data_IF_262905940442
#
_entry.id   IF_262905940442
#
_cell.length_a   1.000
_cell.length_b   1.000
_cell.length_c   1.000
_cell.angle_alpha   90.00
_cell.angle_beta   90.00
_cell.angle_gamma   90.00
#
_symmetry.space_group_name_H-M   'P 1'
#
loop_
_entity.id
_entity.type
_entity.pdbx_description
1 polymer ?
#
# COMPACT_ATOMS: atom_id res chain seq x y z
N UNK A 1 23.67 -96.61 17.96
CA UNK A 1 22.82 -95.76 18.85
C UNK A 1 22.07 -94.60 18.52
N UNK A 2 21.01 -95.19 18.76
CA UNK A 2 20.17 -96.06 19.52
C UNK A 2 18.98 -94.56 19.64
N UNK A 3 17.60 -94.69 19.31
CA UNK A 3 16.35 -95.50 19.85
C UNK A 3 15.91 -93.75 20.92
N UNK A 4 15.06 -92.86 20.68
CA UNK A 4 13.64 -93.83 20.85
C UNK A 4 12.42 -92.48 20.31
N UNK A 5 11.60 -92.77 19.07
CA UNK A 5 10.47 -93.55 19.85
C UNK A 5 9.31 -91.92 20.98
N UNK A 6 8.39 -91.99 20.04
CA UNK A 6 6.99 -91.81 20.19
C UNK A 6 6.37 -90.65 19.79
N UNK A 7 5.49 -90.14 19.69
CA UNK A 7 4.17 -91.13 18.77
C UNK A 7 3.49 -90.94 18.07
N UNK A 8 2.71 -92.01 17.17
CA UNK A 8 2.05 -92.27 16.15
C UNK A 8 0.40 -91.35 16.47
N UNK A 9 -0.20 -90.73 15.82
CA UNK A 9 -1.78 -90.43 15.63
C UNK A 9 -1.83 -90.26 14.34
N UNK A 10 -2.48 -90.74 13.70
CA UNK A 10 -3.49 -91.12 12.54
C UNK A 10 -4.74 -90.13 12.25
N UNK A 11 -4.24 -89.52 11.41
CA UNK A 11 -6.11 -89.34 10.46
C UNK A 11 -5.22 -88.65 9.05
N UNK A 12 -6.35 -89.05 8.14
CA UNK A 12 -6.40 -89.33 6.76
C UNK A 12 -7.05 -87.84 6.36
N UNK A 13 -7.41 -87.16 4.79
CA UNK A 13 -7.11 -86.08 4.59
C UNK A 13 -8.66 -85.69 4.13
N UNK A 14 -9.44 -84.42 4.50
CA UNK A 14 -10.36 -83.51 4.00
C UNK A 14 -10.43 -82.41 3.22
N UNK A 15 -10.33 -83.11 1.69
CA UNK A 15 -10.26 -82.26 0.78
C UNK A 15 -11.25 -81.37 0.58
N UNK A 16 -11.21 -79.97 0.79
CA UNK A 16 -11.99 -78.94 0.65
C UNK A 16 -11.41 -78.23 -0.03
N UNK A 17 -11.89 -78.43 -1.55
CA UNK A 17 -11.70 -77.54 -2.64
C UNK A 17 -12.32 -75.84 -2.45
N UNK A 18 -12.12 -75.16 -1.78
CA UNK A 18 -12.34 -73.69 -1.63
C UNK A 18 -11.96 -73.29 -2.95
N UNK A 19 -13.26 -72.63 -4.11
CA UNK A 19 -13.00 -72.44 -5.10
C UNK A 19 -12.64 -70.43 -4.57
N UNK A 20 -12.01 -70.35 -4.77
CA UNK A 20 -11.62 -69.12 -4.71
C UNK A 20 -11.40 -68.49 -5.89
N UNK A 21 -13.24 -67.80 -6.04
CA UNK A 21 -13.68 -66.62 -6.82
C UNK A 21 -12.87 -65.39 -6.61
N UNK A 22 -11.72 -65.08 -7.09
CA UNK A 22 -11.14 -63.70 -7.12
C UNK A 22 -12.16 -62.66 -8.22
N UNK A 23 -12.63 -61.99 -7.17
CA UNK A 23 -14.01 -60.65 -7.39
C UNK A 23 -12.59 -60.26 -7.29
N UNK A 24 -12.32 -59.63 -8.50
CA UNK A 24 -10.84 -58.69 -9.35
C UNK A 24 -11.71 -57.54 -8.23
N UNK A 25 -11.70 -56.69 -7.47
CA UNK A 25 -12.15 -55.31 -6.93
C UNK A 25 -10.89 -54.45 -7.81
N UNK A 26 -11.65 -54.40 -8.64
CA UNK A 26 -11.15 -52.65 -9.38
C UNK A 26 -11.42 -51.98 -8.60
N UNK A 27 -10.49 -51.55 -7.97
CA UNK A 27 -10.32 -50.82 -6.60
C UNK A 27 -10.43 -49.10 -7.76
N UNK A 28 -11.15 -48.21 -7.53
CA UNK A 28 -11.74 -47.05 -8.68
C UNK A 28 -9.86 -46.42 -8.39
N UNK A 29 -8.95 -45.93 -10.00
CA UNK A 29 -7.75 -45.20 -9.49
C UNK A 29 -9.60 -44.41 -9.77
N UNK A 30 -9.81 -43.46 -8.41
CA UNK A 30 -10.08 -42.36 -8.86
C UNK A 30 -8.82 -41.29 -9.05
N UNK A 31 -8.40 -41.05 -10.34
CA UNK A 31 -7.54 -39.90 -11.18
C UNK A 31 -9.01 -38.99 -10.71
N UNK A 32 -8.95 -38.28 -9.68
CA UNK A 32 -9.70 -37.52 -9.03
C UNK A 32 -8.93 -36.16 -9.59
N UNK A 33 -9.33 -35.73 -10.41
CA UNK A 33 -8.95 -34.45 -10.94
C UNK A 33 -8.97 -33.47 -9.52
N UNK A 34 -7.38 -33.10 -9.11
CA UNK A 34 -7.57 -32.72 -7.80
C UNK A 34 -8.04 -31.50 -7.52
N UNK A 35 -9.03 -30.93 -7.05
CA UNK A 35 -9.99 -30.11 -7.26
C UNK A 35 -8.98 -28.68 -6.84
N UNK A 36 -9.18 -27.97 -7.97
CA UNK A 36 -8.12 -26.65 -7.88
C UNK A 36 -8.20 -26.38 -6.53
N UNK A 37 -7.42 -25.52 -5.71
CA UNK A 37 -7.55 -25.13 -4.75
C UNK A 37 -7.98 -23.21 -5.28
N UNK A 38 -8.69 -23.18 -4.28
CA UNK A 38 -9.27 -21.73 -4.82
C UNK A 38 -8.42 -20.20 -5.42
N UNK A 39 -7.06 -20.67 -4.41
CA UNK A 39 -6.00 -19.49 -4.47
C UNK A 39 -5.37 -19.55 -5.56
N UNK A 40 -4.66 -21.53 -6.32
CA UNK A 40 -4.39 -21.38 -7.28
C UNK A 40 -4.96 -20.94 -8.54
N UNK A 41 -6.67 -20.82 -8.44
CA UNK A 41 -7.49 -20.84 -9.87
C UNK A 41 -7.21 -18.97 -10.12
N UNK A 42 -7.41 -17.99 -8.67
CA UNK A 42 -7.44 -16.56 -8.53
C UNK A 42 -5.64 -16.55 -9.08
N UNK A 43 -4.97 -17.60 -8.52
CA UNK A 43 -3.32 -16.79 -9.30
C UNK A 43 -3.46 -16.98 -10.57
N UNK A 44 -3.76 -18.11 -11.47
CA UNK A 44 -3.97 -18.23 -12.80
C UNK A 44 -5.04 -17.26 -13.61
N UNK A 45 -5.52 -16.78 -12.84
CA UNK A 45 -6.70 -15.86 -13.57
C UNK A 45 -5.74 -14.89 -13.37
N UNK A 46 -5.41 -14.31 -12.61
CA UNK A 46 -4.39 -12.82 -12.30
C UNK A 46 -3.14 -12.82 -13.45
N UNK A 47 -2.55 -13.78 -13.41
CA UNK A 47 -1.76 -14.08 -14.37
C UNK A 47 -2.12 -13.84 -15.93
N UNK A 48 -3.38 -14.46 -16.07
CA UNK A 48 -4.20 -14.02 -17.40
C UNK A 48 -4.44 -12.45 -17.23
N UNK A 49 -4.83 -11.72 -16.67
CA UNK A 49 -5.15 -10.75 -16.92
C UNK A 49 -3.79 -9.95 -16.69
N UNK A 50 -2.57 -9.76 -16.37
CA UNK A 50 -1.37 -9.49 -16.04
C UNK A 50 -0.74 -9.82 -17.82
N UNK A 51 -1.03 -10.98 -18.37
CA UNK A 51 -0.88 -10.77 -20.14
C UNK A 51 -1.38 -9.79 -20.73
N UNK A 52 -2.79 -9.48 -20.44
CA UNK A 52 -3.74 -8.71 -20.93
C UNK A 52 -3.56 -7.31 -20.73
N UNK A 53 -2.08 -7.05 -19.83
CA UNK A 53 -1.67 -5.41 -19.39
C UNK A 53 -3.14 -5.28 -18.22
N UNK A 54 -3.56 -5.63 -17.60
CA UNK A 54 -4.75 -5.36 -16.59
C UNK A 54 -4.61 -5.48 -15.13
N UNK A 55 -3.06 -4.77 -14.99
CA UNK A 55 -2.36 -5.21 -13.61
C UNK A 55 -3.21 -4.65 -12.50
N UNK A 56 -4.14 -3.89 -12.61
CA UNK A 56 -4.88 -3.54 -11.21
C UNK A 56 -6.26 -4.57 -10.93
N UNK A 57 -6.29 -5.24 -12.66
CA UNK A 57 -7.65 -6.35 -12.12
C UNK A 57 -6.84 -7.61 -11.36
N UNK A 58 -5.90 -7.41 -11.95
CA UNK A 58 -4.69 -8.80 -11.83
C UNK A 58 -4.43 -8.79 -9.91
N UNK A 59 -4.09 -7.21 -9.63
CA UNK A 59 -3.54 -6.85 -8.14
C UNK A 59 -5.01 -7.71 -7.58
N UNK A 60 -6.48 -7.46 -7.77
CA UNK A 60 -7.44 -7.98 -6.64
C UNK A 60 -7.35 -9.16 -6.64
N UNK A 61 -7.24 -10.02 -7.78
CA UNK A 61 -7.00 -11.80 -7.70
C UNK A 61 -6.02 -12.04 -6.72
N UNK A 62 -4.62 -11.80 -7.11
CA UNK A 62 -3.31 -12.40 -6.14
C UNK A 62 -4.03 -11.72 -5.02
N UNK A 63 -4.46 -10.39 -5.03
CA UNK A 63 -4.70 -10.06 -2.69
C UNK A 63 -5.95 -11.12 -2.43
N UNK A 64 -6.66 -11.86 -3.38
CA UNK A 64 -7.52 -12.24 -3.03
C UNK A 64 -6.64 -13.54 -2.63
N UNK A 65 -6.16 -14.03 -3.66
CA UNK A 65 -5.39 -15.25 -3.44
C UNK A 65 -4.53 -15.50 -1.94
N UNK A 66 -3.54 -14.81 -1.93
CA UNK A 66 -2.92 -14.30 -0.62
C UNK A 66 -3.77 -13.90 0.42
N UNK A 67 -4.75 -13.51 0.54
CA UNK A 67 -5.76 -13.77 1.63
C UNK A 67 -6.42 -14.92 1.80
N UNK A 68 -6.26 -15.73 1.15
CA UNK A 68 -6.94 -17.09 1.15
C UNK A 68 -5.79 -18.01 1.44
N UNK A 69 -4.73 -18.03 1.00
CA UNK A 69 -3.58 -18.86 1.19
C UNK A 69 -2.44 -18.02 1.12
N UNK A 70 -1.72 -17.61 2.41
CA UNK A 70 -0.46 -16.77 2.29
C UNK A 70 0.72 -17.35 2.21
N UNK A 71 1.12 -17.82 0.42
CA UNK A 71 2.43 -18.39 0.31
C UNK A 71 3.33 -17.31 -0.34
N UNK A 72 4.81 -17.69 -0.41
CA UNK A 72 5.39 -17.19 -1.16
C UNK A 72 5.22 -16.75 -2.27
N UNK A 73 4.66 -17.58 -3.46
CA UNK A 73 4.58 -17.00 -4.30
C UNK A 73 2.98 -15.95 -4.61
N UNK A 74 2.41 -16.05 -3.54
CA UNK A 74 0.66 -15.52 -3.42
C UNK A 74 1.56 -14.14 -3.79
N UNK A 75 2.48 -13.57 -2.24
CA UNK A 75 2.92 -12.78 -1.48
C UNK A 75 4.36 -11.94 -3.43
N UNK A 76 4.62 -12.91 -3.74
CA UNK A 76 5.10 -12.24 -4.72
C UNK A 76 4.64 -11.89 -6.38
N UNK A 77 3.70 -12.72 -6.21
CA UNK A 77 3.17 -11.87 -7.70
C UNK A 77 1.72 -10.28 -7.14
N UNK A 78 1.90 -10.66 -5.82
CA UNK A 78 0.69 -9.25 -5.71
C UNK A 78 2.28 -8.10 -4.99
N UNK A 79 3.37 -8.30 -5.18
CA UNK A 79 4.33 -7.24 -5.10
C UNK A 79 4.86 -7.49 -6.54
N UNK A 80 4.88 -8.19 -7.56
CA UNK A 80 5.27 -7.86 -8.98
C UNK A 80 4.17 -7.11 -9.53
N UNK A 81 2.50 -6.90 -9.16
CA UNK A 81 1.86 -6.61 -9.35
C UNK A 81 1.66 -4.85 -9.51
N UNK A 82 2.07 -4.84 -7.87
CA UNK A 82 2.22 -3.18 -7.25
C UNK A 82 3.22 -2.51 -7.94
N UNK A 83 4.24 -3.19 -8.53
CA UNK A 83 5.54 -3.10 -9.01
C UNK A 83 5.06 -2.34 -10.49
N UNK A 84 4.22 -3.56 -11.47
CA UNK A 84 4.18 -2.70 -12.15
C UNK A 84 3.08 -1.54 -12.08
N UNK A 85 1.99 -1.77 -11.39
CA UNK A 85 1.46 -0.31 -11.18
C UNK A 85 1.86 1.19 -10.43
N UNK A 86 3.08 0.62 -9.95
CA UNK A 86 4.11 2.04 -9.72
C UNK A 86 3.76 2.25 -8.41
N UNK A 87 3.28 1.19 -7.63
CA UNK A 87 3.16 1.71 -5.91
C UNK A 87 4.21 1.03 -5.20
N UNK A 88 5.51 1.50 -5.43
CA UNK A 88 7.03 0.91 -5.13
C UNK A 88 7.01 0.97 -3.51
N UNK A 89 6.40 1.33 -2.58
CA UNK A 89 6.55 0.94 -1.04
C UNK A 89 5.73 -0.58 -1.15
N UNK A 90 4.61 -0.02 -1.58
CA UNK A 90 3.84 -1.79 -1.24
C UNK A 90 4.83 -2.95 -1.60
N UNK A 91 4.82 -2.72 -3.18
CA UNK A 91 6.05 -3.25 -3.80
C UNK A 91 7.15 -4.32 -3.37
N UNK A 92 8.10 -3.21 -2.57
CA UNK A 92 9.29 -3.73 -2.05
C UNK A 92 8.75 -4.17 -0.72
N UNK A 93 7.81 -3.88 -0.05
CA UNK A 93 6.90 -4.69 1.30
C UNK A 93 6.58 -6.24 0.88
N UNK A 94 6.07 -6.42 -0.12
CA UNK A 94 5.21 -8.04 -0.33
C UNK A 94 6.21 -8.75 -0.81
N UNK A 95 7.33 -8.07 -1.96
CA UNK A 95 8.04 -9.11 -2.76
C UNK A 95 9.45 -9.33 -1.84
N UNK A 96 9.63 -8.44 -0.49
CA UNK A 96 10.55 -8.87 0.71
C UNK A 96 9.96 -10.08 1.49
N UNK A 97 8.75 -9.36 1.66
CA UNK A 97 7.88 -10.66 2.38
C UNK A 97 8.01 -11.63 1.95
N UNK A 98 8.08 -12.32 0.55
CA UNK A 98 7.66 -13.56 -0.16
C UNK A 98 9.04 -14.22 -0.20
N UNK A 99 10.22 -13.62 0.33
CA UNK A 99 11.54 -14.22 0.41
C UNK A 99 11.79 -14.41 2.22
N UNK A 100 10.83 -14.16 3.21
CA UNK A 100 10.66 -14.53 4.42
C UNK A 100 11.07 -15.91 4.60
N UNK A 101 10.80 -16.69 3.51
CA UNK A 101 10.57 -18.33 3.66
C UNK A 101 11.97 -18.77 2.80
N UNK A 102 12.98 -18.73 3.41
CA UNK A 102 14.08 -19.01 2.02
C UNK A 102 14.41 -20.16 1.91
N UNK A 103 13.69 -21.18 2.89
CA UNK A 103 13.80 -22.50 2.49
C UNK A 103 12.85 -23.57 1.67
N UNK A 104 11.85 -22.30 1.35
CA UNK A 104 10.66 -23.06 0.42
C UNK A 104 11.23 -23.40 -0.84
N UNK A 105 10.54 -24.33 -1.32
CA UNK A 105 11.89 -24.26 -2.61
C UNK A 105 11.13 -23.71 -3.66
N UNK A 106 9.56 -23.19 -3.85
CA UNK A 106 9.53 -21.99 -5.08
C UNK A 106 10.66 -21.31 -4.53
N UNK A 107 10.65 -20.55 -3.41
CA UNK A 107 11.45 -19.27 -3.11
C UNK A 107 12.97 -19.43 -3.55
N UNK A 108 13.32 -20.95 -3.43
CA UNK A 108 14.93 -20.58 -3.92
C UNK A 108 15.12 -21.05 -5.63
N UNK A 109 14.00 -21.62 -6.20
CA UNK A 109 13.63 -21.80 -7.56
C UNK A 109 14.33 -20.30 -8.08
N UNK A 110 13.11 -19.04 -7.25
CA UNK A 110 12.70 -17.98 -7.85
C UNK A 110 13.47 -16.33 -7.04
N UNK A 111 13.90 -16.63 -5.92
CA UNK A 111 14.39 -15.71 -5.85
C UNK A 111 15.58 -14.76 -6.15
N UNK A 112 16.33 -15.20 -7.22
CA UNK A 112 17.31 -14.37 -7.96
C UNK A 112 16.48 -13.54 -8.62
N UNK A 113 14.85 -13.38 -8.97
CA UNK A 113 14.17 -12.91 -9.89
C UNK A 113 13.50 -11.83 -8.79
N UNK A 114 13.73 -12.04 -7.60
CA UNK A 114 12.56 -11.61 -6.74
C UNK A 114 13.33 -10.89 -6.58
N UNK A 115 14.73 -10.87 -6.11
CA UNK A 115 15.91 -9.89 -5.17
C UNK A 115 16.07 -8.88 -6.84
N UNK A 116 15.75 -9.45 -7.53
CA UNK A 116 15.83 -7.89 -8.92
C UNK A 116 14.57 -6.77 -9.22
N UNK A 117 14.14 -7.73 -8.53
CA UNK A 117 12.58 -6.69 -8.23
C UNK A 117 13.12 -6.01 -7.41
N UNK A 118 12.70 -6.14 -6.12
CA UNK A 118 12.81 -5.44 -5.07
C UNK A 118 14.45 -4.45 -5.34
N UNK A 119 15.39 -5.06 -5.88
CA UNK A 119 16.47 -3.74 -6.38
C UNK A 119 16.11 -2.45 -7.50
N UNK A 120 15.26 -3.12 -8.26
CA UNK A 120 15.03 -2.32 -9.35
C UNK A 120 13.25 -1.32 -8.03
N UNK A 121 12.64 -1.98 -7.58
CA UNK A 121 11.92 -1.21 -6.62
C UNK A 121 12.54 -0.45 -5.64
N UNK A 122 13.48 -0.26 -5.17
CA UNK A 122 13.87 0.23 -4.48
C UNK A 122 14.30 1.42 -5.02
N UNK A 123 14.73 1.63 -6.38
CA UNK A 123 15.47 2.91 -6.79
C UNK A 123 14.42 3.70 -7.22
N UNK A 124 12.69 3.29 -7.26
CA UNK A 124 11.73 4.50 -7.41
C UNK A 124 11.16 4.47 -5.92
N UNK A 125 11.74 4.07 -4.46
CA UNK A 125 11.03 4.63 -3.61
C UNK A 125 12.25 5.26 -2.72
N UNK A 126 11.38 6.79 -2.56
CA UNK A 126 12.27 7.82 -2.26
C UNK A 126 11.71 8.23 -0.67
N UNK A 127 12.46 8.76 0.51
CA UNK A 127 12.28 9.00 1.36
C UNK A 127 12.17 10.41 2.16
N UNK A 128 11.64 10.48 2.90
CA UNK A 128 11.09 11.63 3.50
C UNK A 128 11.23 12.04 4.86
N UNK A 129 12.15 12.83 5.71
CA UNK A 129 12.65 13.10 6.81
C UNK A 129 11.30 14.29 7.16
N UNK A 130 10.78 13.77 8.31
CA UNK A 130 9.53 15.27 8.29
C UNK A 130 10.17 15.65 9.67
N UNK A 131 10.27 17.10 10.03
CA UNK A 131 10.74 17.25 11.53
C UNK A 131 10.15 18.90 11.51
N UNK A 132 9.80 19.01 12.66
CA UNK A 132 8.79 19.69 13.04
C UNK A 132 8.28 20.41 14.70
N UNK A 133 7.36 21.12 14.56
CA UNK A 133 6.93 21.61 15.76
C UNK A 133 5.40 22.23 15.53
N UNK A 134 4.44 21.59 16.76
CA UNK A 134 4.72 21.10 18.14
C UNK A 134 5.07 19.77 18.35
N UNK A 135 6.07 19.00 19.26
CA UNK A 135 6.57 17.81 19.19
C UNK A 135 4.68 16.98 20.01
N UNK A 136 5.09 15.93 19.33
CA UNK A 136 3.35 15.03 19.47
C UNK A 136 2.53 15.53 18.37
N UNK A 137 2.30 16.15 17.20
CA UNK A 137 1.85 16.76 16.78
C UNK A 137 1.80 15.39 15.40
N UNK A 138 0.62 14.85 15.22
CA UNK A 138 0.71 13.79 14.11
C UNK A 138 0.92 13.95 12.49
N UNK A 139 1.43 13.05 12.10
CA UNK A 139 1.70 13.48 10.59
C UNK A 139 1.41 12.38 10.02
N UNK A 140 0.48 12.64 8.62
CA UNK A 140 -0.12 11.83 7.78
C UNK A 140 1.01 12.04 6.20
N UNK A 141 1.34 11.11 5.27
CA UNK A 141 2.09 10.99 4.13
C UNK A 141 0.99 10.20 3.59
N UNK A 142 0.93 10.51 2.01
CA UNK A 142 0.33 10.09 1.16
C UNK A 142 -1.29 9.45 1.73
N UNK A 143 -1.90 10.29 2.79
CA UNK A 143 -3.24 9.99 3.07
C UNK A 143 -2.71 9.40 4.26
N UNK A 144 -1.88 8.66 4.64
CA UNK A 144 -1.72 7.70 5.82
C UNK A 144 -0.99 8.51 6.90
N UNK A 145 -1.54 8.00 8.02
CA UNK A 145 -1.13 8.40 9.45
C UNK A 145 0.04 7.54 9.26
N UNK A 146 1.61 8.22 9.49
CA UNK A 146 2.54 7.45 9.49
C UNK A 146 3.30 7.68 11.36
N UNK A 147 2.67 8.49 12.02
CA UNK A 147 3.03 8.79 13.40
C UNK A 147 2.88 10.09 14.21
N UNK A 148 3.73 10.24 14.91
CA UNK A 148 3.86 11.51 15.28
C UNK A 148 5.37 12.31 15.76
N UNK A 149 5.60 13.74 15.97
CA UNK A 149 6.54 14.22 15.81
C UNK A 149 7.56 14.17 16.40
N UNK A 150 9.04 14.17 16.92
CA UNK A 150 9.47 13.71 16.06
C UNK A 150 9.74 12.31 15.75
N UNK A 151 9.53 11.93 14.69
CA UNK A 151 9.56 10.55 13.91
C UNK A 151 10.67 9.80 13.92
N UNK A 152 11.01 8.65 14.18
CA UNK A 152 12.31 7.63 14.44
C UNK A 152 13.08 7.78 13.31
N UNK A 153 12.20 7.36 12.28
CA UNK A 153 12.87 6.77 11.00
C UNK A 153 12.29 7.61 9.84
N UNK A 154 12.50 8.29 8.92
CA UNK A 154 12.43 8.41 7.74
C UNK A 154 11.46 7.67 7.05
N UNK A 155 10.88 8.25 6.52
CA UNK A 155 8.92 7.50 6.06
C UNK A 155 9.26 7.16 4.45
N UNK A 156 9.34 6.11 3.93
CA UNK A 156 9.79 5.63 2.71
C UNK A 156 8.20 6.01 1.73
N UNK A 157 8.34 6.33 0.89
CA UNK A 157 7.11 7.03 0.06
C UNK A 157 7.60 7.05 -1.57
N UNK A 158 6.46 6.43 -2.24
CA UNK A 158 6.57 6.43 -4.25
C UNK A 158 6.86 7.48 -4.26
N UNK A 159 7.52 7.56 -5.56
CA UNK A 159 8.51 8.32 -6.50
C UNK A 159 7.35 9.45 -6.86
N UNK A 160 7.01 10.91 -7.16
CA UNK A 160 6.24 12.00 -7.72
C UNK A 160 5.97 12.59 -6.57
N UNK A 161 4.34 13.29 -6.88
CA UNK A 161 4.23 14.42 -5.65
C UNK A 161 3.67 13.52 -4.68
N UNK A 162 3.87 13.85 -3.18
CA UNK A 162 3.84 13.59 -1.82
C UNK A 162 3.15 14.47 -1.01
N UNK A 163 2.05 14.40 -0.61
CA UNK A 163 1.22 15.09 0.59
C UNK A 163 1.49 14.69 1.94
N UNK A 164 2.27 16.15 2.00
CA UNK A 164 2.82 15.59 3.73
C UNK A 164 1.87 16.52 4.66
N UNK A 165 0.90 16.15 5.31
CA UNK A 165 0.11 16.71 6.56
C UNK A 165 0.75 16.73 7.88
N UNK A 166 0.67 17.77 8.77
CA UNK A 166 0.91 17.76 9.43
C UNK A 166 0.05 18.63 10.79
N UNK A 167 -0.48 17.85 11.60
CA UNK A 167 -2.04 18.57 12.35
C UNK A 167 -1.74 18.13 14.27
N UNK A 168 -2.09 19.14 14.92
CA UNK A 168 -2.14 18.93 16.45
C UNK A 168 -3.17 20.29 16.70
N UNK A 169 -3.43 19.38 18.38
CA UNK A 169 -4.19 20.27 18.73
C UNK A 169 -4.06 21.58 18.88
N UNK A 170 -5.04 22.17 18.81
CA UNK A 170 -4.92 23.69 18.86
C UNK A 170 -4.27 24.38 18.32
N UNK A 171 -3.60 24.30 17.18
CA UNK A 171 -3.06 24.59 15.68
C UNK A 171 -3.99 24.24 14.55
N UNK A 172 -3.52 24.91 13.38
CA UNK A 172 -4.14 24.70 12.32
C UNK A 172 -2.88 23.48 11.30
N UNK A 173 -4.17 22.54 10.56
CA UNK A 173 -3.31 22.14 9.73
C UNK A 173 -2.35 22.26 8.71
N UNK A 174 -1.65 21.99 8.68
CA UNK A 174 -0.14 22.35 7.28
C UNK A 174 -0.15 21.12 6.94
N UNK A 175 -0.66 21.58 5.62
CA UNK A 175 -0.24 20.29 4.22
C UNK A 175 0.93 21.52 3.24
N UNK A 176 1.72 20.14 2.61
CA UNK A 176 2.33 20.57 1.78
C UNK A 176 2.70 19.74 0.70
N UNK A 177 2.22 19.41 -0.38
CA UNK A 177 3.00 18.85 -1.33
C UNK A 177 4.41 18.89 -1.69
N UNK A 178 5.56 17.34 -1.56
CA UNK A 178 6.82 17.62 -1.82
C UNK A 178 6.53 16.69 -3.20
N UNK A 179 7.91 17.35 -4.33
CA UNK A 179 8.06 16.45 -5.23
C UNK A 179 9.02 15.22 -4.97
N UNK A 180 8.99 14.06 -4.53
CA UNK A 180 10.28 13.26 -4.38
C UNK A 180 10.42 12.30 -5.47
N UNK A 181 12.18 12.03 -5.74
CA UNK A 181 12.72 11.31 -6.69
C UNK A 181 12.91 9.62 -6.05
N UNK A 182 13.00 8.84 -6.40
CA UNK A 182 13.34 7.84 -6.59
C UNK A 182 14.63 7.93 -5.82
N UNK A 183 15.02 6.71 -4.92
CA UNK A 183 16.64 6.78 -4.18
C UNK A 183 17.01 8.31 -3.20
N UNK A 184 16.02 9.24 -3.16
CA UNK A 184 16.47 10.84 -2.73
C UNK A 184 15.63 10.32 -1.04
N UNK A 185 16.67 11.45 -0.83
CA UNK A 185 15.99 11.49 0.57
C UNK A 185 16.18 13.08 0.87
N UNK A 186 14.56 13.80 1.03
CA UNK A 186 13.75 14.64 0.96
C UNK A 186 14.08 15.40 2.46
N UNK A 187 14.76 16.48 3.35
CA UNK A 187 14.37 16.68 4.56
C UNK A 187 13.54 17.69 4.25
N UNK A 188 11.77 17.96 5.05
CA UNK A 188 10.84 19.12 5.18
C UNK A 188 10.60 19.54 6.80
N UNK A 189 10.55 20.51 6.67
CA UNK A 189 10.16 21.14 8.29
C UNK A 189 9.01 21.62 8.33
N UNK A 190 8.26 21.51 9.08
CA UNK A 190 6.86 21.85 9.51
C UNK A 190 6.92 22.55 10.95
N UNK A 191 6.05 23.84 10.81
CA UNK A 191 5.82 24.69 11.92
C UNK A 191 4.66 24.90 11.94
N UNK A 192 3.94 24.58 13.16
CA UNK A 192 2.04 24.47 12.98
C UNK A 192 2.13 26.04 13.94
N UNK A 193 1.24 26.80 13.31
CA UNK A 193 0.56 28.12 13.73
C UNK A 193 -0.69 27.57 14.84
N UNK A 194 -0.55 28.41 16.20
CA UNK A 194 -1.61 28.14 17.02
C UNK A 194 -2.72 28.84 16.56
N UNK A 195 -4.05 27.96 15.98
CA UNK A 195 -5.22 28.30 16.25
C UNK A 195 -5.79 29.17 17.31
N UNK A 196 -6.18 30.56 16.34
CA UNK A 196 -6.74 31.11 17.65
C UNK A 196 -8.16 30.70 17.50
N UNK A 197 -8.63 30.43 18.44
CA UNK A 197 -10.27 30.22 19.11
C UNK A 197 -10.96 31.56 18.93
N UNK A 198 -11.79 31.69 17.51
CA UNK A 198 -12.79 32.72 17.69
C UNK A 198 -13.90 33.13 18.64
N UNK A 199 -13.61 34.11 18.60
CA UNK A 199 -14.62 34.76 20.08
C UNK A 199 -15.78 34.29 19.75
N UNK A 200 -16.16 33.83 21.41
CA UNK A 200 -17.44 32.89 21.47
C UNK A 200 -18.42 34.44 21.02
N UNK A 201 -19.31 33.80 20.09
CA UNK A 201 -20.91 34.99 19.73
C UNK A 201 -20.97 35.39 20.82
N UNK A 202 -21.10 36.63 20.89
CA UNK A 202 -21.60 37.15 21.98
C UNK A 202 -22.89 37.11 21.91
N UNK A 203 -23.23 36.20 23.00
CA UNK A 203 -24.64 36.10 23.36
C UNK A 203 -25.44 37.31 23.70
N UNK A 204 -26.19 37.79 22.36
CA UNK A 204 -26.97 38.75 22.79
C UNK A 204 -28.11 38.55 23.50
N UNK A 205 -27.49 39.12 24.51
CA UNK A 205 -28.93 38.91 25.66
C UNK A 205 -30.15 39.46 25.53
N UNK A 206 -31.13 38.34 25.21
CA UNK A 206 -31.96 38.76 25.45
C UNK A 206 -32.75 39.88 26.39
N UNK A 207 -32.48 41.15 26.32
CA UNK A 207 -33.17 41.94 27.01
C UNK A 207 -34.04 42.39 26.57
N UNK A 208 -34.94 41.63 26.58
CA UNK A 208 -36.54 42.44 26.54
C UNK A 208 -36.92 43.49 27.33
N UNK A 209 -36.51 44.99 26.56
CA UNK A 209 -37.09 46.25 26.98
C UNK A 209 -38.08 46.35 26.15
N UNK A 210 -39.20 46.09 26.38
CA UNK A 210 -40.44 46.83 25.80
C UNK A 210 -40.84 48.46 26.40
N UNK A 211 -40.75 49.45 25.37
CA UNK A 211 -41.42 50.89 26.16
C UNK A 211 -40.03 51.83 25.98
N UNK A 212 -40.33 52.76 25.11
CA UNK A 212 -39.36 54.31 25.18
C UNK A 212 -39.48 54.49 23.80
N UNK A 213 -40.15 55.72 23.70
CA UNK A 213 -39.91 55.88 21.97
C UNK A 213 -38.98 57.41 22.01
N UNK A 214 -38.03 57.32 21.24
CA UNK A 214 -37.15 58.15 20.36
C UNK A 214 -37.09 60.04 21.51
N UNK A 215 -35.45 60.33 20.80
CA UNK A 215 -35.75 61.15 20.53
C UNK A 215 -34.32 60.85 19.89
N UNK A 216 -34.01 61.21 17.95
CA UNK A 216 -33.37 60.71 17.11
C UNK A 216 -32.80 62.38 17.31
N UNK A 217 -31.81 62.59 17.64
CA UNK A 217 -30.42 63.73 16.97
C UNK A 217 -28.91 62.97 17.45
N UNK A 218 -28.35 62.24 16.13
CA UNK A 218 -26.89 61.92 16.69
C UNK A 218 -25.92 62.70 15.01
N UNK A 219 -25.38 63.08 16.03
CA UNK A 219 -24.05 64.32 15.68
C UNK A 219 -23.40 63.24 15.17
N UNK A 220 -22.60 63.33 14.33
CA UNK A 220 -21.28 63.26 14.13
C UNK A 220 -20.11 62.25 14.39
N UNK A 221 -19.72 61.09 13.87
CA UNK A 221 -18.23 61.17 13.33
C UNK A 221 -17.65 60.81 12.30
N UNK A 222 -16.99 61.16 11.32
CA UNK A 222 -15.78 60.76 10.18
C UNK A 222 -14.67 60.15 11.59
N UNK A 223 -14.30 58.76 10.49
CA UNK A 223 -13.04 58.50 10.31
C UNK A 223 -12.84 57.22 9.64
N UNK A 224 -12.58 56.43 8.67
CA UNK A 224 -11.33 55.80 8.03
C UNK A 224 -11.71 54.45 8.97
N UNK A 225 -12.59 53.38 7.27
CA UNK A 225 -12.47 51.88 7.99
C UNK A 225 -11.26 51.76 6.59
N UNK A 226 -9.97 51.58 7.01
CA UNK A 226 -8.94 50.27 6.22
C UNK A 226 -9.53 49.49 6.26
N UNK A 227 -8.49 49.05 4.64
CA UNK A 227 -8.02 47.80 4.89
C UNK A 227 -8.28 46.39 4.78
N UNK A 228 -9.67 46.49 4.49
CA UNK A 228 -10.01 44.38 4.35
C UNK A 228 -9.11 43.58 3.48
N UNK A 229 -8.28 42.53 3.98
CA UNK A 229 -7.37 41.45 3.10
C UNK A 229 -8.22 40.88 1.96
N UNK A 230 -7.81 41.17 0.77
CA UNK A 230 -8.89 40.51 -0.23
C UNK A 230 -8.27 39.19 -0.54
N UNK A 231 -8.69 38.21 0.54
CA UNK A 231 -8.37 36.50 -0.20
C UNK A 231 -9.74 35.49 0.39
N UNK A 232 -11.27 36.34 0.55
CA UNK A 232 -12.59 35.52 0.69
C UNK A 232 -13.50 35.80 0.08
N UNK A 233 -13.59 35.58 -1.06
CA UNK A 233 -14.90 35.07 -1.65
C UNK A 233 -14.97 34.67 -3.50
N UNK A 234 -14.57 33.83 -3.64
CA UNK A 234 -16.04 32.44 -4.66
C UNK A 234 -16.04 32.93 -5.82
N UNK A 235 -15.50 34.04 -6.93
CA UNK A 235 -15.75 34.53 -7.97
C UNK A 235 -14.65 35.54 -8.93
N UNK A 236 -13.52 35.04 -8.40
CA UNK A 236 -12.69 35.72 -9.28
C UNK A 236 -12.34 35.04 -10.03
N UNK A 237 -12.41 34.47 -10.89
CA UNK A 237 -12.35 33.26 -12.42
C UNK A 237 -13.50 33.33 -13.48
N UNK A 238 -13.41 34.81 -13.28
CA UNK A 238 -13.67 35.26 -14.86
C UNK A 238 -13.23 36.40 -15.51
N UNK A 239 -12.23 35.51 -16.22
CA UNK A 239 -11.85 36.02 -17.43
C UNK A 239 -10.77 37.55 -17.67
N UNK A 240 -9.74 37.03 -17.47
CA UNK A 240 -8.62 37.97 -18.64
C UNK A 240 -6.98 37.39 -18.19
N UNK A 241 -6.57 36.89 -18.96
CA UNK A 241 -6.37 37.10 -20.32
C UNK A 241 -4.65 37.15 -20.86
N UNK A 242 -4.13 36.76 -21.34
CA UNK A 242 -2.69 37.35 -22.27
C UNK A 242 -1.38 37.73 -21.39
N UNK A 243 0.06 36.80 -21.15
CA UNK A 243 0.59 37.15 -21.51
C UNK A 243 1.56 38.48 -20.71
N UNK A 244 2.57 38.09 -19.72
CA UNK A 244 3.73 38.41 -19.51
C UNK A 244 4.81 37.19 -19.39
N UNK A 245 5.99 36.71 -20.04
CA UNK A 245 7.06 36.48 -19.72
C UNK A 245 8.23 37.40 -18.51
N UNK A 246 7.90 36.88 -17.41
CA UNK A 246 9.61 36.88 -16.80
C UNK A 246 9.38 35.74 -15.86
N UNK A 247 9.93 34.95 -15.14
CA UNK A 247 11.37 35.21 -15.23
C UNK A 247 12.03 35.08 -14.00
N UNK A 248 11.85 33.65 -13.21
CA UNK A 248 12.64 32.54 -12.19
C UNK A 248 13.59 31.68 -12.59
N UNK A 249 14.49 31.69 -13.34
CA UNK A 249 15.89 30.59 -13.39
C UNK A 249 15.68 30.17 -11.88
N UNK A 250 15.97 29.60 -11.00
CA UNK A 250 16.47 28.85 -10.12
C UNK A 250 17.21 27.60 -10.78
N UNK A 251 19.06 27.42 -11.18
CA UNK A 251 19.75 26.64 -11.32
C UNK A 251 19.62 25.65 -10.77
N UNK A 252 19.04 24.46 -11.36
CA UNK A 252 19.64 22.97 -11.36
C UNK A 252 20.77 22.94 -12.15
N UNK A 253 21.35 22.49 -10.93
CA UNK A 253 22.89 21.96 -11.17
C UNK A 253 22.58 20.03 -11.78
N UNK A 254 23.13 20.18 -13.54
CA UNK A 254 23.42 19.46 -13.90
C UNK A 254 24.15 17.97 -13.54
N UNK A 255 23.73 17.09 -12.67
CA UNK A 255 25.02 16.11 -12.75
C UNK A 255 24.17 14.86 -13.49
N UNK A 256 24.51 14.29 -14.23
CA UNK A 256 23.84 13.12 -15.15
C UNK A 256 24.82 11.98 -14.37
N UNK A 257 23.93 10.53 -14.60
CA UNK A 257 23.92 9.30 -14.29
C UNK A 257 23.02 8.33 -15.04
N UNK A 258 23.40 8.01 -16.05
CA UNK A 258 22.46 7.25 -17.42
C UNK A 258 21.19 6.45 -17.00
N UNK A 259 20.27 6.25 -17.41
CA UNK A 259 19.07 5.71 -17.24
C UNK A 259 19.74 4.17 -18.09
N UNK A 260 19.70 3.18 -17.29
CA UNK A 260 19.59 1.75 -17.08
C UNK A 260 17.96 1.65 -16.70
N UNK A 261 17.08 1.65 -17.87
CA UNK A 261 15.41 1.59 -17.85
C UNK A 261 15.56 -0.21 -17.03
N UNK A 262 15.78 -0.47 -15.99
CA UNK A 262 15.33 -1.69 -15.42
C UNK A 262 13.67 -1.59 -14.98
N UNK A 263 12.97 -1.88 -16.47
CA UNK A 263 11.50 -1.98 -16.19
C UNK A 263 10.88 -2.86 -15.90
N UNK A 264 9.94 -3.04 -15.74
CA UNK A 264 8.55 -3.69 -14.86
C UNK A 264 9.31 -5.39 -15.67
N UNK A 265 9.24 -6.50 -14.61
CA UNK A 265 9.82 -7.44 -15.38
C UNK A 265 8.72 -8.26 -16.29
N UNK A 266 9.26 -8.52 -17.66
CA UNK A 266 8.46 -8.71 -19.12
C UNK A 266 7.66 -9.85 -18.57
N UNK A 267 6.31 -9.87 -18.55
CA UNK A 267 5.65 -10.49 -18.54
C UNK A 267 5.64 -12.21 -18.71
N UNK A 268 6.35 -12.41 -19.65
CA UNK A 268 7.05 -14.02 -20.16
C UNK A 268 7.70 -14.46 -19.43
N UNK A 269 8.36 -13.56 -18.50
CA UNK A 269 9.57 -14.50 -17.08
C UNK A 269 8.78 -14.51 -16.22
N UNK A 270 7.27 -14.09 -16.35
CA UNK A 270 6.15 -14.18 -14.74
C UNK A 270 5.97 -15.34 -15.13
N UNK A 271 5.77 -16.35 -16.03
CA UNK A 271 5.31 -17.93 -16.36
C UNK A 271 5.93 -18.81 -15.48
N UNK A 272 7.29 -18.44 -15.11
CA UNK A 272 8.44 -19.67 -14.51
C UNK A 272 8.18 -18.99 -12.92
N UNK A 273 7.43 -18.54 -12.79
CA UNK A 273 6.66 -18.24 -11.49
C UNK A 273 5.69 -18.68 -10.51
#
# INVERSE_FOLDING_TARGET
>A
MGADATRLKWFLPVLVVGAFLTLGAAWPTHAGAREEAPAESLIKEGLRLRRAGRDIDALEKFQRAYELDPTPRAAAQVGLCLQAIGRWVDADFKLSEALTSAEDPWVKKNAAIIKESIEAVKSHVGRIEVLGSPQGAEVVVAGKTVGRLPLATPVPVDEGLVDVEVRAEGHDTLVRSLEVKGGQYQKAVFRLEPKVAAPPPLTSGDMSAEGGEAPMLTASSQREEGDTPLYKKGWFWGALGAAAVAGIVAAVVLSGGGETKTGPIPVDRMETF
#
